data_IF_796126973205
#
_entry.id   IF_796126973205
#
_cell.length_a   1.000
_cell.length_b   1.000
_cell.length_c   1.000
_cell.angle_alpha   90.00
_cell.angle_beta   90.00
_cell.angle_gamma   90.00
#
_symmetry.space_group_name_H-M   'P 1'
#
loop_
_entity.id
_entity.type
_entity.pdbx_description
1 polymer ?
#
# COMPACT_ATOMS: atom_id res chain seq x y z
N UNK A 1 -27.32 -52.59 6.04
CA UNK A 1 -26.57 -53.93 6.23
C UNK A 1 -25.17 -53.86 5.37
N UNK A 2 -24.41 -53.27 6.15
CA UNK A 2 -22.82 -53.87 6.42
C UNK A 2 -21.86 -53.96 4.99
N UNK A 3 -20.79 -53.32 4.19
CA UNK A 3 -20.11 -53.80 3.89
C UNK A 3 -19.16 -53.73 4.54
N UNK A 4 -18.15 -54.60 4.79
CA UNK A 4 -16.58 -54.91 5.31
C UNK A 4 -15.55 -54.90 3.67
N UNK A 5 -14.85 -54.12 3.58
CA UNK A 5 -13.97 -54.29 3.04
C UNK A 5 -12.31 -54.05 4.12
N UNK A 6 -11.35 -54.98 4.48
CA UNK A 6 -10.36 -55.27 4.81
C UNK A 6 -9.64 -54.82 3.85
N UNK A 7 -8.39 -53.67 4.49
CA UNK A 7 -7.42 -53.09 3.75
C UNK A 7 -6.12 -53.77 4.71
N UNK A 8 -4.96 -54.57 4.14
CA UNK A 8 -3.91 -55.38 4.14
C UNK A 8 -2.53 -54.94 4.59
N UNK A 9 -1.75 -54.96 5.36
CA UNK A 9 -0.27 -54.71 5.37
C UNK A 9 0.60 -55.40 4.19
N UNK A 10 1.44 -54.26 3.31
CA UNK A 10 2.79 -55.19 3.44
C UNK A 10 3.85 -54.20 2.65
N UNK A 11 4.18 -53.75 3.50
CA UNK A 11 6.13 -54.15 3.08
C UNK A 11 7.17 -53.35 2.03
N UNK A 12 7.75 -52.06 2.56
CA UNK A 12 9.27 -52.96 1.81
C UNK A 12 10.31 -51.35 2.42
N UNK A 13 11.26 -51.28 3.41
CA UNK A 13 12.37 -49.99 3.78
C UNK A 13 13.76 -50.89 3.29
N UNK A 14 14.69 -50.26 3.09
CA UNK A 14 15.98 -50.93 2.66
C UNK A 14 16.62 -50.56 1.22
N UNK A 15 17.57 -50.08 1.21
CA UNK A 15 18.71 -49.77 1.91
C UNK A 15 19.69 -48.65 0.59
N UNK A 16 20.89 -47.86 1.40
CA UNK A 16 21.76 -46.55 0.85
C UNK A 16 22.67 -47.43 0.15
N UNK A 17 23.35 -46.30 -0.94
CA UNK A 17 24.58 -46.86 -1.17
C UNK A 17 25.21 -45.16 -1.94
N UNK A 18 26.25 -45.33 -1.49
CA UNK A 18 26.96 -43.43 -1.53
C UNK A 18 28.54 -43.81 -2.51
N UNK A 19 28.88 -42.66 -2.88
CA UNK A 19 29.98 -42.21 -3.70
C UNK A 19 30.20 -42.49 -5.08
N UNK A 20 30.26 -42.10 -6.60
CA UNK A 20 31.47 -40.96 -5.72
C UNK A 20 31.66 -39.67 -7.15
N UNK A 21 31.80 -38.41 -6.95
CA UNK A 21 32.51 -37.51 -8.10
C UNK A 21 32.85 -38.36 -9.11
N UNK A 22 32.26 -37.14 -10.65
CA UNK A 22 32.90 -36.52 -12.00
C UNK A 22 33.09 -35.51 -12.16
N UNK A 23 33.82 -34.61 -12.37
CA UNK A 23 34.37 -33.37 -12.70
C UNK A 23 33.85 -33.24 -14.33
N UNK A 24 33.34 -32.53 -14.90
CA UNK A 24 33.53 -32.04 -16.32
C UNK A 24 34.05 -30.65 -16.48
N UNK A 25 34.82 -29.80 -16.28
CA UNK A 25 34.90 -28.50 -17.31
C UNK A 25 34.54 -28.37 -18.27
N UNK A 26 33.47 -27.71 -18.93
CA UNK A 26 33.28 -26.68 -20.13
C UNK A 26 33.80 -25.76 -19.80
N UNK A 27 34.53 -25.09 -20.42
CA UNK A 27 34.72 -23.25 -20.20
C UNK A 27 33.86 -23.18 -21.40
N UNK A 28 33.21 -22.17 -21.55
CA UNK A 28 32.91 -20.82 -22.21
C UNK A 28 33.52 -19.39 -21.89
N UNK A 29 33.86 -18.62 -22.41
CA UNK A 29 34.62 -17.40 -21.97
C UNK A 29 33.62 -15.95 -21.88
N UNK A 30 33.86 -15.26 -20.92
CA UNK A 30 32.41 -14.32 -20.65
C UNK A 30 33.10 -13.25 -19.58
N UNK A 31 33.50 -12.09 -20.23
CA UNK A 31 33.89 -11.02 -19.37
C UNK A 31 33.37 -10.77 -17.83
N UNK A 32 34.79 -9.88 -17.29
CA UNK A 32 34.98 -9.65 -15.96
C UNK A 32 34.35 -8.98 -15.61
N UNK A 33 33.64 -8.04 -16.03
CA UNK A 33 33.32 -6.71 -15.44
C UNK A 33 31.78 -6.84 -14.46
N UNK A 34 31.21 -7.92 -14.33
CA UNK A 34 29.57 -7.96 -13.39
C UNK A 34 30.22 -8.07 -11.88
N UNK A 35 31.53 -8.51 -11.61
CA UNK A 35 31.88 -9.39 -10.10
C UNK A 35 32.44 -8.32 -9.36
N UNK A 36 32.51 -7.34 -9.69
CA UNK A 36 33.01 -5.99 -9.37
C UNK A 36 31.79 -5.24 -8.59
N UNK A 37 31.06 -4.85 -9.43
CA UNK A 37 29.63 -4.00 -8.16
C UNK A 37 28.74 -4.88 -7.35
N UNK A 38 28.57 -6.02 -7.52
CA UNK A 38 27.83 -7.34 -6.38
C UNK A 38 28.62 -7.04 -4.90
N UNK A 39 30.06 -7.08 -4.74
CA UNK A 39 30.57 -7.45 -3.94
C UNK A 39 31.15 -5.66 -3.29
N UNK A 40 30.68 -4.78 -4.28
CA UNK A 40 31.10 -3.53 -2.96
C UNK A 40 29.40 -2.77 -2.85
N UNK A 41 28.54 -3.67 -3.17
CA UNK A 41 27.21 -3.71 -2.43
C UNK A 41 27.09 -3.82 -1.04
N UNK A 42 27.56 -5.20 -1.48
CA UNK A 42 27.15 -5.75 -0.06
C UNK A 42 28.72 -5.65 1.16
N UNK A 43 29.38 -4.54 0.62
CA UNK A 43 30.15 -4.19 1.49
C UNK A 43 29.65 -2.53 1.82
N UNK A 44 28.90 -2.10 1.30
CA UNK A 44 28.31 -1.02 1.49
C UNK A 44 26.99 -1.08 3.10
N UNK A 45 26.46 -2.17 2.23
CA UNK A 45 25.27 -2.57 3.63
C UNK A 45 26.17 -3.34 4.53
N UNK A 46 27.37 -4.10 4.86
CA UNK A 46 27.68 -4.76 5.99
C UNK A 46 28.31 -3.69 6.84
N UNK A 47 28.84 -2.12 6.10
CA UNK A 47 29.06 -1.13 6.46
C UNK A 47 27.85 -0.86 7.57
N UNK A 48 27.01 -0.45 6.54
CA UNK A 48 25.48 0.18 7.42
C UNK A 48 25.06 -0.56 8.71
N UNK A 49 24.84 -1.62 8.71
CA UNK A 49 24.19 -2.39 9.66
C UNK A 49 24.99 -2.23 10.55
N UNK A 50 26.50 -2.49 10.40
CA UNK A 50 27.90 -2.30 11.61
C UNK A 50 27.30 -0.74 12.44
N UNK A 51 27.00 0.40 11.47
CA UNK A 51 26.52 1.53 11.84
C UNK A 51 25.55 1.75 13.08
N UNK A 52 24.32 0.81 12.13
CA UNK A 52 23.03 1.08 13.15
C UNK A 52 23.02 0.20 14.06
N UNK A 53 23.98 -0.99 14.48
CA UNK A 53 24.22 -2.09 15.64
C UNK A 53 25.27 -1.33 16.64
N UNK A 54 26.15 -0.51 16.35
CA UNK A 54 26.36 0.87 16.90
C UNK A 54 25.93 1.90 17.48
N UNK A 55 24.64 1.81 17.22
CA UNK A 55 23.55 3.24 17.24
C UNK A 55 23.16 2.73 18.17
N UNK A 56 22.52 1.71 18.01
CA UNK A 56 21.43 1.37 19.10
C UNK A 56 22.25 0.67 20.38
N UNK A 57 23.66 0.04 20.48
CA UNK A 57 24.18 0.02 21.61
C UNK A 57 24.74 1.57 22.51
N UNK A 58 24.60 2.55 22.02
CA UNK A 58 24.97 4.12 22.52
C UNK A 58 23.53 4.35 22.98
N UNK A 59 22.21 4.36 22.23
CA UNK A 59 21.19 5.34 23.01
C UNK A 59 20.37 4.24 24.29
N UNK A 60 20.85 3.10 24.31
CA UNK A 60 20.26 2.58 25.88
C UNK A 60 20.27 3.53 27.21
N UNK A 61 19.70 4.45 27.42
CA UNK A 61 19.93 5.06 28.58
C UNK A 61 18.50 6.33 29.18
N UNK A 62 17.87 5.53 30.06
CA UNK A 62 16.75 6.34 30.44
C UNK A 62 15.49 6.42 29.79
N UNK A 63 14.50 5.77 29.77
CA UNK A 63 13.24 6.13 29.39
C UNK A 63 12.32 6.01 31.08
N UNK A 64 12.24 7.53 31.54
CA UNK A 64 11.28 7.45 32.47
C UNK A 64 10.21 7.49 32.84
N UNK A 65 9.79 6.15 33.91
CA UNK A 65 8.33 5.75 33.18
C UNK A 65 7.52 6.89 35.15
N UNK A 66 7.06 7.49 34.07
CA UNK A 66 6.26 8.47 34.84
C UNK A 66 4.97 9.30 33.41
N UNK A 67 4.09 8.80 32.52
CA UNK A 67 2.61 9.56 32.41
C UNK A 67 2.07 8.80 32.36
N UNK A 68 1.21 8.79 33.32
CA UNK A 68 -0.30 8.22 33.65
C UNK A 68 -1.15 8.79 32.72
N UNK A 69 -1.86 8.00 31.86
CA UNK A 69 -2.30 8.69 30.29
C UNK A 69 -3.81 8.36 31.26
N UNK A 70 -4.79 9.71 31.30
CA UNK A 70 -6.25 9.39 31.96
C UNK A 70 -6.94 9.01 30.53
N UNK A 71 -7.26 7.78 30.30
CA UNK A 71 -8.34 7.96 29.42
C UNK A 71 -9.76 7.66 29.48
N UNK A 72 -9.90 8.61 28.42
CA UNK A 72 -11.56 9.53 28.77
C UNK A 72 -12.21 8.40 27.99
N UNK A 73 -13.73 8.21 28.40
CA UNK A 73 -14.22 6.94 27.86
C UNK A 73 -15.45 7.01 26.85
N UNK A 74 -14.90 8.28 26.15
CA UNK A 74 -15.53 8.48 25.39
C UNK A 74 -15.13 8.48 23.90
N UNK A 75 -16.10 7.93 23.18
CA UNK A 75 -15.04 7.97 21.16
C UNK A 75 -15.28 8.99 20.90
N UNK A 76 -14.83 9.97 20.96
CA UNK A 76 -14.09 10.83 19.71
C UNK A 76 -14.05 10.73 18.14
N UNK A 77 -15.60 10.46 17.59
CA UNK A 77 -15.70 9.62 16.47
C UNK A 77 -15.21 11.26 15.76
N UNK A 78 -13.62 10.84 15.04
CA UNK A 78 -12.58 11.57 14.03
C UNK A 78 -13.82 12.00 12.87
N UNK A 79 -15.35 11.42 12.92
CA UNK A 79 -16.06 11.81 11.51
C UNK A 79 -17.24 12.60 12.01
N UNK A 80 -17.15 13.41 12.95
CA UNK A 80 -18.11 14.41 13.60
C UNK A 80 -17.29 15.68 13.70
N UNK A 81 -15.86 16.42 13.64
CA UNK A 81 -15.25 17.15 12.67
C UNK A 81 -16.37 17.87 11.40
N UNK A 82 -16.97 18.87 11.56
CA UNK A 82 -17.93 19.46 9.96
C UNK A 82 -16.09 19.53 9.83
N UNK A 83 -15.48 19.22 8.58
CA UNK A 83 -14.54 19.22 7.78
C UNK A 83 -15.61 20.63 7.56
N UNK A 84 -15.01 22.56 7.16
CA UNK A 84 -16.24 23.22 6.97
C UNK A 84 -16.13 22.71 5.17
N UNK A 85 -16.96 23.01 4.76
CA UNK A 85 -17.11 22.12 3.36
C UNK A 85 -17.41 23.47 2.22
N UNK A 86 -17.04 24.91 3.16
CA UNK A 86 -16.42 26.07 3.07
C UNK A 86 -15.09 26.94 3.26
N UNK A 87 -14.29 26.06 3.88
CA UNK A 87 -13.16 26.49 4.73
C UNK A 87 -12.37 25.82 3.69
N UNK A 88 -11.52 26.68 2.93
CA UNK A 88 -9.91 25.94 1.93
C UNK A 88 -9.57 26.10 2.92
N UNK A 89 -9.04 24.27 3.06
CA UNK A 89 -7.49 24.35 4.02
C UNK A 89 -6.45 25.44 3.15
N UNK A 90 -5.90 25.53 4.22
CA UNK A 90 -4.92 26.65 4.15
C UNK A 90 -3.72 26.05 3.24
N UNK A 91 -3.52 26.66 1.92
CA UNK A 91 -2.60 26.39 0.89
C UNK A 91 -1.30 26.25 1.92
N UNK A 92 -0.64 25.28 2.06
CA UNK A 92 1.00 25.39 2.69
C UNK A 92 1.74 25.90 1.92
N UNK A 93 1.11 25.62 0.53
CA UNK A 93 2.34 26.06 -0.80
C UNK A 93 2.90 24.72 -1.01
N UNK A 94 2.32 23.38 -0.48
CA UNK A 94 2.87 21.67 -0.68
C UNK A 94 1.71 21.26 -1.77
N UNK A 95 1.74 20.37 -2.38
CA UNK A 95 1.38 18.62 -3.24
C UNK A 95 0.30 18.69 -2.20
N UNK A 96 -1.04 18.12 -2.72
CA UNK A 96 -1.69 17.65 -1.38
C UNK A 96 -1.41 15.89 -0.80
N UNK A 97 -0.39 15.59 -1.41
CA UNK A 97 0.36 14.59 -0.73
C UNK A 97 1.65 14.55 0.09
N UNK A 98 1.83 15.75 0.35
CA UNK A 98 2.92 16.43 1.00
C UNK A 98 2.82 18.00 1.77
N UNK A 99 3.59 17.80 3.16
CA UNK A 99 3.35 18.81 4.14
C UNK A 99 4.57 19.98 4.56
N UNK A 100 4.52 21.15 4.48
CA UNK A 100 5.39 21.91 4.99
C UNK A 100 6.16 21.70 6.38
N UNK A 101 7.33 21.83 6.35
CA UNK A 101 8.30 21.77 7.51
C UNK A 101 8.98 23.33 7.74
N UNK A 102 9.14 23.22 9.08
CA UNK A 102 9.83 24.58 9.25
C UNK A 102 11.13 24.97 8.76
N UNK A 103 11.47 24.30 8.09
CA UNK A 103 12.85 24.20 7.10
C UNK A 103 12.09 25.22 5.67
N UNK A 104 11.18 25.04 5.69
CA UNK A 104 10.10 25.67 4.55
C UNK A 104 10.08 24.69 3.59
N UNK A 105 10.28 23.31 3.42
CA UNK A 105 10.57 22.45 2.14
C UNK A 105 9.24 21.43 2.40
N UNK A 106 8.77 21.14 1.44
CA UNK A 106 7.47 20.22 1.37
C UNK A 106 8.16 18.53 1.50
N UNK A 107 7.30 17.75 2.04
CA UNK A 107 8.06 16.48 2.33
C UNK A 107 6.67 15.43 2.64
N UNK A 108 6.53 14.39 1.48
CA UNK A 108 5.74 13.75 1.43
C UNK A 108 5.14 13.20 2.77
N UNK A 109 3.92 12.69 3.27
CA UNK A 109 2.95 12.44 4.14
C UNK A 109 3.29 10.57 4.03
N UNK A 110 3.35 10.36 5.61
CA UNK A 110 3.75 9.23 5.80
C UNK A 110 5.20 8.76 5.05
N UNK A 111 6.54 9.50 4.60
CA UNK A 111 7.59 9.17 3.94
C UNK A 111 8.52 9.50 5.15
N UNK A 112 9.32 8.91 5.76
CA UNK A 112 10.48 9.36 6.24
C UNK A 112 11.22 10.14 6.10
N UNK A 113 11.75 11.34 5.27
CA UNK A 113 12.14 12.02 5.00
C UNK A 113 11.44 13.20 5.42
N UNK A 114 11.98 14.67 6.52
CA UNK A 114 13.84 14.67 6.88
C UNK A 114 13.59 13.55 7.83
N UNK A 115 13.05 12.52 8.69
CA UNK A 115 13.07 12.20 9.73
C UNK A 115 14.35 11.83 9.83
N UNK A 116 15.27 11.15 9.42
CA UNK A 116 16.66 10.90 9.29
C UNK A 116 16.33 9.00 9.99
N UNK A 117 15.71 8.80 11.52
CA UNK A 117 15.37 7.80 11.71
C UNK A 117 14.24 7.08 11.08
N UNK A 118 14.29 5.76 10.79
CA UNK A 118 13.30 4.50 9.93
C UNK A 118 12.47 4.73 11.11
N UNK A 119 12.26 4.42 11.88
CA UNK A 119 10.92 4.56 13.02
C UNK A 119 10.56 5.51 13.06
N UNK A 120 10.96 6.45 12.33
CA UNK A 120 10.00 8.19 12.18
C UNK A 120 9.37 7.87 10.98
N UNK A 121 8.00 8.57 10.73
CA UNK A 121 7.41 8.92 9.41
C UNK A 121 6.93 10.73 9.58
N UNK A 122 6.81 11.43 8.73
CA UNK A 122 6.34 12.46 8.15
C UNK A 122 4.74 12.70 8.78
N UNK A 123 4.48 13.22 9.40
CA UNK A 123 2.71 13.51 9.55
C UNK A 123 2.38 15.09 10.08
N UNK A 124 0.90 15.18 10.01
CA UNK A 124 0.90 16.60 10.13
C UNK A 124 0.19 16.69 11.40
N UNK A 125 0.97 17.77 12.25
CA UNK A 125 0.65 18.30 13.41
C UNK A 125 -0.48 18.75 13.86
N UNK A 126 -1.70 18.63 14.14
CA UNK A 126 -2.86 19.05 14.19
C UNK A 126 -3.12 20.38 14.65
N UNK A 127 -2.26 20.83 15.94
CA UNK A 127 -2.13 22.50 15.94
C UNK A 127 -1.73 23.39 15.07
N UNK A 128 -0.17 23.18 14.50
CA UNK A 128 0.31 24.24 13.65
C UNK A 128 0.02 23.87 12.16
N UNK A 129 -0.91 22.72 11.90
CA UNK A 129 -0.78 21.80 10.53
C UNK A 129 0.33 22.01 9.60
N UNK A 130 1.39 21.66 10.25
CA UNK A 130 2.65 21.67 9.69
C UNK A 130 3.40 20.16 10.04
N UNK A 131 4.65 19.66 8.97
CA UNK A 131 4.87 18.20 9.36
C UNK A 131 5.76 18.00 10.34
N UNK A 132 5.53 17.30 10.86
CA UNK A 132 6.39 16.54 12.02
C UNK A 132 6.78 15.24 11.85
N UNK A 133 8.05 14.76 12.89
CA UNK A 133 8.33 13.50 12.63
C UNK A 133 7.86 12.68 14.12
N UNK A 134 7.18 11.87 13.53
CA UNK A 134 6.34 10.65 14.03
C UNK A 134 6.45 9.19 14.59
N UNK A 135 6.51 8.73 15.49
CA UNK A 135 6.90 7.69 15.85
C UNK A 135 5.83 6.61 15.09
N UNK A 136 6.51 5.76 13.83
CA UNK A 136 5.83 4.66 13.15
C UNK A 136 5.64 3.31 14.15
N UNK A 137 4.58 2.80 15.01
CA UNK A 137 4.55 1.97 15.72
C UNK A 137 4.12 0.41 15.32
N UNK A 138 4.11 0.73 14.54
CA UNK A 138 3.59 -0.65 13.26
C UNK A 138 4.23 -1.00 12.28
N UNK A 139 4.77 -2.33 11.96
CA UNK A 139 5.35 -2.83 10.97
C UNK A 139 4.47 -2.43 8.93
N UNK A 140 4.96 -2.71 8.27
CA UNK A 140 4.16 -2.87 6.80
C UNK A 140 2.69 -4.10 7.31
N UNK A 141 1.95 -3.36 6.59
CA UNK A 141 0.68 -3.57 6.35
C UNK A 141 0.07 -3.78 7.47
N UNK A 142 0.29 -3.10 8.86
CA UNK A 142 -0.59 -2.98 10.30
C UNK A 142 -0.44 -1.47 10.48
N UNK A 143 -1.97 -1.14 11.42
CA UNK A 143 -2.06 -0.18 12.00
C UNK A 143 -2.23 -0.44 13.37
N UNK A 144 -1.57 0.83 14.02
CA UNK A 144 -1.76 0.83 15.31
C UNK A 144 -3.17 1.43 15.96
N UNK A 145 -3.65 0.83 16.29
CA UNK A 145 -5.12 1.28 16.82
C UNK A 145 -4.99 1.34 18.26
N UNK A 146 -5.10 3.23 18.71
CA UNK A 146 -4.99 3.37 20.19
C UNK A 146 -5.83 2.75 20.86
N UNK A 147 -7.12 2.86 20.49
CA UNK A 147 -8.02 2.08 21.20
C UNK A 147 -7.72 0.53 21.92
N UNK A 148 -7.39 0.02 21.56
CA UNK A 148 -6.98 -1.50 21.87
C UNK A 148 -5.58 -1.95 22.11
N UNK A 149 -4.46 -0.54 22.08
CA UNK A 149 -3.24 -0.36 22.32
C UNK A 149 -2.25 -1.35 21.38
N UNK A 150 -2.64 -1.98 20.44
CA UNK A 150 -2.71 -3.13 19.48
C UNK A 150 -2.20 -2.81 17.98
N UNK A 151 -1.44 -3.43 17.33
CA UNK A 151 -0.91 -2.95 15.88
C UNK A 151 -2.19 -4.38 15.15
N UNK A 152 -3.20 -3.89 14.52
CA UNK A 152 -4.13 -5.06 13.56
C UNK A 152 -4.12 -4.78 12.03
N UNK A 153 -4.29 -5.81 11.59
CA UNK A 153 -3.89 -5.95 10.16
C UNK A 153 -4.56 -5.15 9.21
N UNK A 154 -4.22 -4.41 7.97
CA UNK A 154 -4.63 -3.71 7.46
C UNK A 154 -6.46 -4.30 6.72
N UNK A 155 -6.39 -5.44 6.38
CA UNK A 155 -7.58 -6.57 6.49
C UNK A 155 -8.48 -6.87 7.51
N UNK A 156 -8.00 -6.19 9.09
CA UNK A 156 -8.58 -6.36 10.05
C UNK A 156 -10.48 -6.06 9.80
N UNK A 157 -11.01 -6.89 9.61
CA UNK A 157 -12.78 -7.17 9.56
C UNK A 157 -13.40 -6.37 10.80
N UNK A 158 -12.79 -6.62 11.69
CA UNK A 158 -13.45 -6.06 13.28
C UNK A 158 -12.87 -5.17 13.59
N UNK A 159 -11.96 -4.14 12.66
CA UNK A 159 -12.11 -2.67 13.02
C UNK A 159 -12.59 -1.79 11.48
N UNK A 160 -12.61 -2.97 10.57
CA UNK A 160 -13.19 -2.14 9.79
C UNK A 160 -14.40 -2.22 8.75
N UNK A 161 -15.30 -2.53 8.67
CA UNK A 161 -16.74 -2.58 8.18
C UNK A 161 -16.63 -2.09 6.57
N UNK A 162 -17.59 -3.05 6.14
CA UNK A 162 -18.01 -2.99 4.77
C UNK A 162 -17.09 -2.75 3.27
N UNK A 163 -15.67 -3.96 3.48
CA UNK A 163 -14.99 -3.79 2.70
C UNK A 163 -13.54 -2.83 2.86
N UNK A 164 -13.85 -1.77 3.75
CA UNK A 164 -12.43 -0.83 3.94
C UNK A 164 -12.06 -1.93 4.92
N UNK A 165 -10.62 -1.18 4.71
CA UNK A 165 -9.03 -1.18 5.64
C UNK A 165 -8.96 -0.28 6.28
N UNK A 166 -7.94 -0.23 7.32
CA UNK A 166 -7.16 0.14 8.00
C UNK A 166 -6.13 1.29 7.70
N UNK A 167 -5.95 2.62 7.65
CA UNK A 167 -4.70 3.13 7.05
C UNK A 167 -4.66 4.18 8.04
N UNK A 168 -3.12 5.01 8.08
CA UNK A 168 -2.79 5.36 8.93
C UNK A 168 -3.48 7.17 8.04
N UNK A 169 -4.15 8.26 9.24
CA UNK A 169 -4.53 9.50 8.56
C UNK A 169 -3.08 10.24 8.62
N UNK A 170 -3.21 11.43 7.78
CA UNK A 170 -1.99 12.44 7.67
C UNK A 170 -1.59 12.76 8.92
N UNK A 171 -2.65 12.63 10.08
CA UNK A 171 -1.99 12.89 11.37
C UNK A 171 -1.27 11.96 11.99
N UNK A 172 -1.24 10.53 11.54
CA UNK A 172 -0.77 9.04 12.34
C UNK A 172 -2.22 8.49 12.96
N UNK A 173 -3.16 8.42 13.11
CA UNK A 173 -4.15 8.30 13.41
C UNK A 173 -4.91 6.83 12.50
N UNK A 174 -5.38 5.76 13.54
CA UNK A 174 -5.81 4.62 12.84
C UNK A 174 -7.48 4.99 11.88
N UNK A 175 -7.47 5.10 10.95
CA UNK A 175 -9.15 5.01 9.73
C UNK A 175 -9.25 4.27 9.32
N UNK A 176 -10.41 3.93 9.05
CA UNK A 176 -11.17 2.78 8.35
C UNK A 176 -11.60 3.69 6.44
N UNK A 177 -10.80 3.45 5.86
CA UNK A 177 -10.97 3.64 4.29
C UNK A 177 -11.32 2.68 3.08
N UNK A 178 -11.69 3.10 2.13
CA UNK A 178 -11.67 2.11 1.06
C UNK A 178 -10.82 1.78 0.29
N UNK A 179 -10.40 0.79 -0.04
CA UNK A 179 -9.37 0.16 -0.97
C UNK A 179 -8.83 1.32 -2.02
N UNK A 180 -7.63 1.65 -2.19
CA UNK A 180 -7.57 2.66 -3.22
C UNK A 180 -8.21 2.31 -4.42
N UNK A 181 -8.73 3.50 -5.15
CA UNK A 181 -10.02 3.07 -6.34
C UNK A 181 -11.10 2.58 -5.94
N UNK A 182 -11.53 2.54 -4.85
CA UNK A 182 -12.46 2.40 -4.81
C UNK A 182 -13.22 3.07 -3.43
N UNK A 183 -14.30 3.55 -3.77
CA UNK A 183 -15.45 4.39 -2.89
C UNK A 183 -16.54 4.16 -2.19
N UNK A 184 -16.76 4.42 -0.92
CA UNK A 184 -18.52 4.26 -0.43
C UNK A 184 -19.16 4.55 -0.99
N UNK A 185 -20.15 3.63 -1.42
CA UNK A 185 -21.34 4.19 -2.71
C UNK A 185 -22.75 3.15 -2.10
N UNK A 186 -23.70 3.66 -2.07
CA UNK A 186 -23.95 5.27 -2.47
C UNK A 186 -24.20 6.07 -1.37
N UNK A 187 -23.63 5.50 0.01
CA UNK A 187 -23.41 6.48 1.14
C UNK A 187 -22.36 6.29 1.76
N UNK A 188 -21.79 7.39 2.64
CA UNK A 188 -20.26 7.37 2.82
C UNK A 188 -20.31 6.26 4.02
N UNK A 189 -20.96 5.07 4.25
CA UNK A 189 -20.91 4.25 5.46
C UNK A 189 -21.03 2.56 4.61
N UNK A 190 -21.31 2.84 3.35
CA UNK A 190 -21.85 1.63 2.32
C UNK A 190 -20.81 1.07 2.08
N UNK A 191 -20.49 0.00 1.32
CA UNK A 191 -19.50 -0.49 0.37
C UNK A 191 -18.14 -0.28 -0.35
N UNK A 192 -17.60 -0.33 -0.02
CA UNK A 192 -16.76 -0.18 -0.97
C UNK A 192 -16.46 -0.34 -2.44
N UNK A 193 -16.57 0.25 -3.79
CA UNK A 193 -17.23 0.31 -5.12
C UNK A 193 -15.63 0.79 -5.71
N UNK A 194 -15.70 -0.26 -6.41
CA UNK A 194 -14.85 0.75 -7.99
C UNK A 194 -15.50 1.77 -8.48
N UNK A 195 -14.92 2.87 -9.02
CA UNK A 195 -15.54 3.33 -10.40
C UNK A 195 -15.58 2.92 -11.40
N UNK A 196 -15.95 2.86 -12.69
CA UNK A 196 -16.51 2.68 -14.23
C UNK A 196 -16.51 1.01 -13.64
N UNK A 197 -17.41 0.12 -13.06
CA UNK A 197 -17.74 -0.92 -12.59
C UNK A 197 -19.08 -0.72 -12.44
N UNK A 198 -19.52 -2.20 -12.32
CA UNK A 198 -21.20 -1.93 -12.25
C UNK A 198 -21.75 -2.24 -10.75
N UNK A 199 -21.30 -2.56 -9.49
CA UNK A 199 -21.35 -2.39 -8.33
C UNK A 199 -22.77 -2.69 -8.26
N UNK A 200 -23.48 -1.44 -6.97
CA UNK A 200 -24.50 -1.73 -7.02
C UNK A 200 -25.64 -1.57 -8.24
N UNK A 201 -25.43 -1.08 -9.27
CA UNK A 201 -26.05 -0.36 -9.72
C UNK A 201 -26.72 -1.00 -10.93
N UNK A 202 -28.03 -0.77 -11.54
CA UNK A 202 -28.15 -1.54 -12.55
C UNK A 202 -27.80 -2.07 -13.60
N UNK A 203 -28.10 -3.32 -14.23
CA UNK A 203 -27.76 -3.45 -15.76
C UNK A 203 -27.17 -2.90 -16.20
N UNK A 204 -26.03 -2.47 -16.97
CA UNK A 204 -25.81 -1.94 -17.85
C UNK A 204 -25.26 -0.11 -17.88
N UNK A 205 -25.24 -0.14 -16.28
CA UNK A 205 -25.03 1.15 -15.73
C UNK A 205 -23.46 0.82 -14.69
N UNK A 206 -22.86 1.77 -14.42
CA UNK A 206 -21.51 2.11 -13.46
C UNK A 206 -21.77 3.11 -12.88
N UNK A 207 -21.06 3.02 -11.84
CA UNK A 207 -20.66 3.74 -10.93
C UNK A 207 -19.96 5.12 -11.93
N UNK A 208 -19.72 6.20 -11.68
CA UNK A 208 -18.94 7.20 -11.78
C UNK A 208 -19.37 8.55 -11.18
N UNK A 209 -18.98 9.43 -11.63
CA UNK A 209 -18.55 11.01 -10.73
C UNK A 209 -19.19 11.41 -11.57
N UNK A 210 -20.50 12.58 -11.40
CA UNK A 210 -21.32 13.22 -11.97
C UNK A 210 -20.77 15.07 -11.93
N UNK A 211 -20.79 15.56 -13.05
CA UNK A 211 -20.18 17.16 -12.87
C UNK A 211 -20.27 17.81 -11.92
N UNK A 212 -21.19 17.26 -11.07
CA UNK A 212 -21.25 18.26 -9.42
C UNK A 212 -20.31 17.19 -8.21
N UNK A 213 -19.62 16.40 -8.78
CA UNK A 213 -18.71 15.83 -8.18
C UNK A 213 -19.01 14.41 -7.54
N UNK A 214 -20.37 14.53 -7.33
CA UNK A 214 -21.16 13.56 -6.69
C UNK A 214 -20.83 12.01 -7.31
N UNK A 215 -21.24 10.64 -6.66
CA UNK A 215 -21.04 9.19 -7.27
C UNK A 215 -22.62 9.17 -7.85
N UNK A 216 -22.77 8.77 -8.93
CA UNK A 216 -24.44 8.12 -9.07
C UNK A 216 -24.29 6.71 -10.24
N UNK A 217 -25.26 6.47 -10.65
CA UNK A 217 -24.70 4.95 -11.43
C UNK A 217 -25.55 5.72 -12.95
N UNK A 218 -24.35 5.81 -13.96
CA UNK A 218 -24.66 6.39 -15.41
C UNK A 218 -24.74 4.93 -15.97
N UNK A 219 -25.21 5.80 -16.93
CA UNK A 219 -25.04 4.31 -18.02
C UNK A 219 -23.73 4.10 -18.51
N UNK A 220 -23.49 2.45 -18.96
CA UNK A 220 -21.59 2.45 -19.32
C UNK A 220 -22.12 3.09 -21.16
N UNK A 221 -20.67 3.70 -21.16
CA UNK A 221 -20.57 4.09 -22.66
C UNK A 221 -19.39 2.65 -23.57
N UNK A 222 -18.86 1.54 -22.26
CA UNK A 222 -18.13 0.29 -22.59
C UNK A 222 -18.74 -0.46 -22.42
N UNK A 223 -18.16 -1.59 -23.11
CA UNK A 223 -18.91 -2.82 -22.72
C UNK A 223 -18.25 -3.85 -21.80
N UNK A 224 -19.01 -4.31 -20.71
CA UNK A 224 -18.75 -4.72 -19.76
C UNK A 224 -17.70 -6.19 -20.08
N UNK A 225 -16.86 -5.71 -19.64
CA UNK A 225 -15.74 -7.03 -19.68
C UNK A 225 -14.97 -7.59 -18.24
N UNK A 226 -15.26 -9.16 -18.42
CA UNK A 226 -14.59 -9.81 -16.87
C UNK A 226 -13.55 -10.55 -17.14
N UNK A 227 -12.53 -10.41 -16.00
CA UNK A 227 -11.37 -11.47 -16.38
C UNK A 227 -12.09 -12.54 -15.26
N UNK A 228 -11.39 -13.62 -16.06
CA UNK A 228 -10.98 -14.96 -15.06
C UNK A 228 -9.78 -15.15 -14.21
N UNK A 229 -9.47 -15.35 -13.29
CA UNK A 229 -8.91 -15.55 -12.66
C UNK A 229 -8.45 -16.71 -12.80
N UNK A 230 -7.64 -17.64 -13.15
CA UNK A 230 -7.33 -18.56 -13.86
C UNK A 230 -6.93 -19.85 -12.34
N UNK A 231 -6.60 -18.74 -11.19
CA UNK A 231 -6.31 -20.09 -9.76
C UNK A 231 -6.99 -19.90 -9.18
N UNK A 232 -8.19 -18.62 -9.37
CA UNK A 232 -9.34 -18.48 -8.55
C UNK A 232 -10.35 -19.00 -8.92
N UNK A 233 -11.28 -20.25 -9.18
CA UNK A 233 -12.32 -20.70 -9.88
C UNK A 233 -13.18 -20.02 -9.34
N UNK A 234 -13.16 -18.70 -8.24
CA UNK A 234 -14.66 -17.56 -7.65
C UNK A 234 -14.72 -16.63 -8.15
N UNK A 235 -13.54 -15.52 -8.31
CA UNK A 235 -14.01 -14.09 -8.47
C UNK A 235 -13.45 -13.78 -9.90
N UNK A 236 -14.69 -13.96 -10.81
CA UNK A 236 -15.10 -12.92 -12.28
C UNK A 236 -14.77 -11.36 -11.41
N UNK A 237 -13.72 -10.57 -11.66
CA UNK A 237 -13.51 -9.33 -11.53
C UNK A 237 -13.73 -8.28 -12.65
N UNK A 238 -15.04 -7.58 -12.75
CA UNK A 238 -15.43 -6.86 -13.87
C UNK A 238 -14.08 -5.74 -14.13
N UNK A 239 -13.49 -5.62 -15.20
CA UNK A 239 -12.23 -4.58 -15.61
C UNK A 239 -13.32 -2.88 -15.81
N UNK A 240 -12.09 -2.18 -15.17
CA UNK A 240 -12.37 -1.06 -15.11
C UNK A 240 -12.58 -0.19 -16.79
N UNK A 241 -13.58 -0.51 -17.27
CA UNK A 241 -13.29 0.40 -19.03
C UNK A 241 -13.67 1.61 -19.47
N UNK A 242 -13.28 2.52 -19.19
CA UNK A 242 -13.51 4.04 -19.65
C UNK A 242 -13.10 3.90 -21.05
N UNK A 243 -14.28 5.19 -21.11
CA UNK A 243 -14.35 5.91 -22.54
C UNK A 243 -13.05 6.79 -22.85
N UNK A 244 -12.38 6.77 -24.43
CA UNK A 244 -11.77 8.08 -24.45
C UNK A 244 -12.22 8.87 -25.08
N UNK A 245 -11.85 9.86 -25.49
CA UNK A 245 -12.26 11.08 -26.42
C UNK A 245 -12.57 10.93 -27.63
N UNK A 246 -11.71 9.60 -28.35
CA UNK A 246 -12.48 9.29 -29.81
C UNK A 246 -13.68 7.69 -29.89
N UNK A 247 -13.60 7.48 -28.40
CA UNK A 247 -15.34 6.79 -28.11
C UNK A 247 -15.12 5.48 -27.92
N UNK A 248 -13.29 4.71 -28.15
CA UNK A 248 -12.80 3.67 -27.36
C UNK A 248 -12.99 3.33 -26.36
N UNK A 249 -12.57 2.12 -25.69
CA UNK A 249 -12.71 1.83 -24.30
C UNK A 249 -11.38 1.33 -24.36
N UNK A 250 -10.81 2.01 -23.01
CA UNK A 250 -9.30 1.60 -22.45
C UNK A 250 -9.65 0.50 -21.06
N UNK A 251 -8.49 -0.32 -20.44
CA UNK A 251 -9.02 -0.36 -19.38
C UNK A 251 -8.18 0.52 -18.71
N UNK A 252 -8.91 1.22 -17.20
CA UNK A 252 -8.12 1.61 -16.23
C UNK A 252 -6.63 0.85 -15.78
N UNK A 253 -5.24 1.83 -15.60
CA UNK A 253 -3.87 0.73 -15.42
C UNK A 253 -3.58 0.19 -16.65
N UNK A 254 -4.26 0.11 -17.47
CA UNK A 254 -3.49 -0.75 -19.09
C UNK A 254 -2.79 0.59 -19.68
N UNK A 255 -1.21 0.32 -20.82
CA UNK A 255 -0.58 0.85 -21.31
C UNK A 255 -1.94 1.77 -22.30
N UNK A 256 -2.18 1.14 -22.97
CA UNK A 256 -2.76 1.69 -23.45
C UNK A 256 -3.95 2.37 -23.45
N UNK A 257 -4.61 4.00 -23.55
CA UNK A 257 -3.25 4.49 -25.00
C UNK A 257 -2.40 5.40 -24.37
N UNK A 258 -2.07 5.54 -23.65
CA UNK A 258 -0.58 6.05 -23.34
C UNK A 258 0.77 5.67 -23.65
N UNK A 259 0.50 4.34 -24.45
CA UNK A 259 1.73 3.56 -24.70
C UNK A 259 2.48 4.60 -26.32
N UNK A 260 3.05 5.02 -25.99
CA UNK A 260 3.75 5.41 -27.13
C UNK A 260 5.52 4.42 -27.54
N UNK A 261 5.70 4.82 -28.83
CA UNK A 261 6.97 3.91 -28.58
C UNK A 261 8.06 4.05 -28.23
N UNK A 262 8.43 5.12 -27.55
CA UNK A 262 9.68 5.27 -26.51
C UNK A 262 8.89 5.44 -25.03
N UNK A 263 7.58 5.48 -24.65
CA UNK A 263 7.39 5.53 -22.93
C UNK A 263 6.59 4.19 -22.98
N UNK A 264 7.48 3.07 -22.54
CA UNK A 264 6.80 1.77 -21.78
C UNK A 264 6.23 2.02 -20.09
N UNK A 265 6.24 2.75 -19.44
CA UNK A 265 5.90 2.86 -18.17
C UNK A 265 5.01 3.76 -18.10
N UNK A 266 4.29 4.52 -19.23
CA UNK A 266 3.13 4.99 -18.94
C UNK A 266 1.63 4.28 -18.82
N UNK A 267 0.80 4.76 -17.54
CA UNK A 267 -0.30 4.15 -17.60
C UNK A 267 -1.40 4.91 -17.82
N UNK A 268 -2.85 4.14 -18.16
CA UNK A 268 -3.78 4.83 -17.96
C UNK A 268 -4.53 5.36 -16.74
N UNK A 269 -3.94 6.28 -16.21
CA UNK A 269 -5.15 6.81 -15.12
C UNK A 269 -5.75 7.87 -15.50
N UNK A 270 -6.85 7.91 -14.01
CA UNK A 270 -7.91 8.96 -14.09
C UNK A 270 -7.86 9.68 -13.03
N UNK A 271 -7.67 11.15 -13.03
CA UNK A 271 -7.52 12.09 -12.30
C UNK A 271 -9.41 12.72 -11.97
N UNK A 272 -9.65 11.87 -10.31
CA UNK A 272 -10.62 12.35 -10.02
C UNK A 272 -11.23 13.26 -9.23
N UNK A 273 -10.33 14.37 -9.35
CA UNK A 273 -10.34 16.07 -8.67
C UNK A 273 -10.31 16.63 -10.00
N UNK A 274 -9.96 16.04 -11.04
CA UNK A 274 -10.45 17.06 -12.77
C UNK A 274 -11.79 16.41 -13.37
N UNK A 275 -11.92 14.94 -12.91
CA UNK A 275 -12.81 14.04 -13.70
C UNK A 275 -12.26 13.87 -14.98
N UNK A 276 -11.23 13.23 -14.80
CA UNK A 276 -10.36 13.28 -16.43
C UNK A 276 -9.06 12.48 -16.52
N UNK A 277 -9.55 11.50 -17.46
CA UNK A 277 -8.33 10.46 -18.41
C UNK A 277 -6.92 11.42 -18.11
N UNK A 278 -6.06 10.61 -17.71
CA UNK A 278 -4.41 10.65 -17.68
C UNK A 278 -3.63 9.89 -17.83
N UNK A 279 -2.77 10.10 -18.71
CA UNK A 279 -1.16 9.00 -18.65
C UNK A 279 -0.45 9.69 -17.71
N UNK A 280 -0.10 8.48 -16.84
CA UNK A 280 0.60 8.77 -15.71
C UNK A 280 1.82 7.69 -15.69
N UNK A 281 2.81 8.36 -15.63
CA UNK A 281 4.32 7.84 -15.98
C UNK A 281 4.73 7.23 -14.40
N UNK A 282 4.40 5.72 -14.20
CA UNK A 282 5.10 4.98 -12.93
C UNK A 282 5.99 5.17 -12.33
N UNK A 283 7.35 5.78 -13.31
CA UNK A 283 8.70 5.81 -13.19
C UNK A 283 9.23 6.78 -12.62
N UNK A 284 7.84 7.99 -12.31
CA UNK A 284 8.04 9.33 -11.60
C UNK A 284 8.15 9.02 -10.39
N UNK A 285 8.93 9.51 -9.66
CA UNK A 285 8.98 9.55 -8.24
C UNK A 285 8.39 10.42 -6.98
N UNK A 286 8.07 11.52 -8.15
CA UNK A 286 6.82 12.36 -7.70
C UNK A 286 5.30 11.17 -7.58
N UNK A 287 5.14 10.78 -8.25
CA UNK A 287 3.96 9.92 -8.11
C UNK A 287 3.64 9.36 -6.41
N UNK A 288 2.65 9.46 -6.20
CA UNK A 288 2.27 9.25 -4.85
C UNK A 288 2.42 7.80 -4.45
N UNK A 289 2.54 6.86 -5.18
CA UNK A 289 1.79 5.28 -4.92
C UNK A 289 3.04 4.42 -4.82
N UNK A 290 4.31 4.68 -4.88
CA UNK A 290 5.37 4.00 -5.24
C UNK A 290 6.04 4.72 -3.83
N UNK A 291 6.22 3.47 -2.77
CA UNK A 291 7.49 3.34 -1.72
C UNK A 291 8.42 2.47 -2.62
N UNK A 292 9.52 2.75 -2.56
CA UNK A 292 10.90 2.06 -2.98
C UNK A 292 10.89 0.82 -2.38
N UNK A 293 11.23 -0.68 -3.46
CA UNK A 293 11.25 -1.78 -2.87
C UNK A 293 12.19 -1.50 -1.49
N UNK A 294 13.37 -0.83 -1.61
CA UNK A 294 14.16 -0.45 -0.78
C UNK A 294 13.93 -0.28 0.26
N UNK A 295 12.68 0.90 0.54
CA UNK A 295 12.20 1.63 1.28
C UNK A 295 11.44 0.24 2.37
N UNK A 296 10.53 -0.24 1.26
CA UNK A 296 9.82 -1.87 2.20
C UNK A 296 10.91 -2.54 2.64
N UNK A 297 11.97 -3.00 2.34
CA UNK A 297 12.60 -3.92 2.73
C UNK A 297 13.40 -3.54 4.20
N UNK A 298 13.83 -2.24 4.05
CA UNK A 298 14.13 -1.62 5.20
C UNK A 298 13.01 -1.55 6.35
N UNK A 299 11.53 -1.16 6.27
CA UNK A 299 10.65 -1.27 7.61
C UNK A 299 10.65 -2.73 8.03
N UNK A 300 10.58 -3.66 6.71
CA UNK A 300 9.87 -4.92 7.34
C UNK A 300 11.58 -5.58 8.26
N UNK A 301 12.83 -5.10 7.76
CA UNK A 301 13.66 -5.45 9.01
C UNK A 301 13.85 -4.80 10.35
N UNK A 302 13.06 -3.32 10.27
CA UNK A 302 12.84 -2.71 11.90
C UNK A 302 11.94 -3.45 12.44
N UNK A 303 10.52 -3.83 12.10
CA UNK A 303 10.08 -3.96 12.68
C UNK A 303 9.54 -5.71 12.90
N UNK A 304 9.99 -6.43 11.58
CA UNK A 304 9.46 -7.90 11.95
C UNK A 304 10.72 -8.52 12.53
N UNK A 305 12.27 -7.76 12.72
CA UNK A 305 12.66 -8.14 13.85
C UNK A 305 12.63 -8.04 15.56
N UNK A 306 11.23 -7.46 15.75
CA UNK A 306 10.68 -7.17 17.10
C UNK A 306 9.66 -8.16 17.70
N UNK A 307 9.08 -9.19 16.51
CA UNK A 307 7.83 -10.05 17.09
C UNK A 307 8.26 -11.41 16.88
N UNK A 308 10.08 -11.75 16.78
CA UNK A 308 9.84 -13.09 16.73
C UNK A 308 9.72 -13.91 18.41
N UNK A 309 8.94 -13.36 19.43
CA UNK A 309 9.31 -13.89 20.98
C UNK A 309 7.90 -14.50 20.83
#
# INVERSE_FOLDING_TARGET
>A
MDGVIISSLLIASLLSLAFSSSTQQQSLSGNSTEFKTSYKESHKFSQLNKKIKKWLETNEETFDAGNEMIISDTPTSAIDQPFPANGSIPDDGCGSTSVRFDDGNCYPLMGRKPCGDPQLWVTVDPHTFKGRCTPRLCGRDRVFVARTGLCHDIYDTSECLGGRRLYYSPYGDAVCDCPIGQFPFPYPQDDCVALFTQGPCPFGQVVNITSDGSMSCMKSNCPTIYESDEFSSKLWKQKQMVPTSDGKCYELGSADPCSNDDETSSLLGFDMLKNELVCVDVTDPSSPYFFSKEENDLLDSVFDGVYQE
#
